data_IF_624080586984
#
_entry.id   IF_624080586984
#
_cell.length_a   1.000
_cell.length_b   1.000
_cell.length_c   1.000
_cell.angle_alpha   90.00
_cell.angle_beta   90.00
_cell.angle_gamma   90.00
#
_symmetry.space_group_name_H-M   'P 1'
#
loop_
_entity.id
_entity.type
_entity.pdbx_description
1 polymer ?
#
# COMPACT_ATOMS: atom_id res chain seq x y z
N UNK A 1 10.61 -1.63 -52.19
CA UNK A 1 9.37 -1.43 -51.64
C UNK A 1 9.51 -1.18 -50.19
N UNK A 2 8.55 0.15 -49.74
CA UNK A 2 9.02 0.39 -48.53
C UNK A 2 7.93 -0.32 -47.79
N UNK A 3 8.52 -0.68 -46.64
CA UNK A 3 7.20 -1.11 -45.28
C UNK A 3 5.96 0.04 -44.99
N UNK A 4 5.01 -0.83 -44.50
CA UNK A 4 4.14 -0.32 -43.70
C UNK A 4 3.19 -0.28 -43.03
N UNK A 5 3.50 0.46 -41.58
CA UNK A 5 2.26 -0.01 -40.50
C UNK A 5 0.62 -0.28 -40.89
N UNK A 6 0.39 -1.33 -40.74
CA UNK A 6 -1.21 -1.63 -40.88
C UNK A 6 -1.78 -1.99 -39.60
N UNK A 7 -2.85 -1.75 -39.21
CA UNK A 7 -3.31 -2.08 -38.24
C UNK A 7 -4.81 -3.15 -38.58
N UNK A 8 -4.13 -4.57 -38.26
CA UNK A 8 -4.70 -5.50 -38.32
C UNK A 8 -7.08 -5.86 -38.17
N UNK A 9 -6.90 -4.47 -37.21
CA UNK A 9 -8.23 -4.74 -37.13
C UNK A 9 -9.38 -4.15 -37.64
N UNK A 10 -8.69 -3.22 -38.79
CA UNK A 10 -8.97 -2.54 -39.56
C UNK A 10 -9.14 -2.72 -40.73
N UNK A 11 -10.20 -2.62 -41.74
CA UNK A 11 -10.15 -3.01 -42.99
C UNK A 11 -9.17 -2.69 -43.78
N UNK A 12 -9.27 -0.73 -43.55
CA UNK A 12 -8.28 0.10 -44.09
C UNK A 12 -7.06 0.24 -43.80
N UNK A 13 -6.69 -1.11 -42.84
CA UNK A 13 -5.66 -0.83 -42.50
C UNK A 13 -4.85 0.30 -41.62
N UNK A 14 -5.95 1.27 -41.16
CA UNK A 14 -5.39 2.91 -40.67
C UNK A 14 -6.10 2.36 -38.66
N UNK A 15 -5.54 3.21 -37.84
CA UNK A 15 -5.32 2.98 -36.69
C UNK A 15 -6.32 4.05 -36.25
N UNK A 16 -7.30 3.67 -35.24
CA UNK A 16 -7.98 4.99 -34.19
C UNK A 16 -8.40 4.57 -33.12
N UNK A 17 -8.09 5.52 -32.22
CA UNK A 17 -8.38 5.29 -30.82
C UNK A 17 -9.60 4.49 -30.57
N UNK A 18 -10.45 4.63 -31.44
CA UNK A 18 -12.03 4.34 -31.01
C UNK A 18 -11.93 2.42 -31.26
N UNK A 19 -11.09 1.80 -32.49
CA UNK A 19 -10.25 0.54 -32.81
C UNK A 19 -9.67 -0.12 -31.72
N UNK A 20 -8.82 1.06 -31.56
CA UNK A 20 -7.72 0.48 -30.01
C UNK A 20 -8.72 0.01 -28.62
N UNK A 21 -9.24 1.08 -28.47
CA UNK A 21 -10.60 0.54 -27.43
C UNK A 21 -11.30 -0.61 -27.14
N UNK A 22 -12.00 -0.62 -28.91
CA UNK A 22 -12.91 -1.49 -28.69
C UNK A 22 -11.84 -3.16 -28.98
N UNK A 23 -10.64 -3.00 -29.83
CA UNK A 23 -9.47 -4.08 -29.73
C UNK A 23 -9.75 -4.53 -28.03
N UNK A 24 -8.96 -3.54 -26.85
CA UNK A 24 -8.92 -3.72 -26.00
C UNK A 24 -9.91 -4.39 -24.64
N UNK A 25 -10.92 -4.01 -25.41
CA UNK A 25 -12.09 -4.43 -24.62
C UNK A 25 -12.85 -5.42 -24.82
N UNK A 26 -12.88 -5.98 -25.92
CA UNK A 26 -12.85 -7.33 -26.37
C UNK A 26 -12.39 -8.24 -26.67
N UNK A 27 -10.62 -8.32 -26.54
CA UNK A 27 -9.87 -9.04 -26.22
C UNK A 27 -10.38 -9.96 -25.06
N UNK A 28 -11.20 -10.72 -24.85
CA UNK A 28 -11.39 -12.02 -24.19
C UNK A 28 -9.75 -11.98 -22.94
N UNK A 29 -10.08 -11.37 -22.15
CA UNK A 29 -8.84 -11.43 -20.90
C UNK A 29 -8.13 -13.15 -20.85
N UNK A 30 -6.86 -12.93 -21.68
CA UNK A 30 -6.05 -13.70 -21.62
C UNK A 30 -4.68 -13.51 -21.16
N UNK A 31 -4.98 -12.16 -19.85
CA UNK A 31 -4.10 -11.62 -18.69
C UNK A 31 -5.27 -12.24 -17.53
N UNK A 32 -4.76 -13.04 -17.24
CA UNK A 32 -4.98 -13.80 -15.82
C UNK A 32 -5.79 -12.60 -15.36
N UNK A 33 -6.89 -12.37 -14.38
CA UNK A 33 -7.55 -10.99 -13.81
C UNK A 33 -6.25 -11.01 -12.35
N UNK A 34 -5.53 -10.16 -12.62
CA UNK A 34 -4.59 -8.98 -11.98
C UNK A 34 -5.73 -8.14 -11.33
N UNK A 35 -6.92 -9.21 -10.63
CA UNK A 35 -7.14 -8.42 -9.10
C UNK A 35 -6.35 -7.33 -8.88
N UNK A 36 -6.17 -6.68 -8.31
CA UNK A 36 -5.30 -6.01 -7.61
C UNK A 36 -4.96 -6.24 -6.30
N UNK A 37 -3.70 -7.01 -6.19
CA UNK A 37 -2.45 -8.36 -5.59
C UNK A 37 -4.04 -8.63 -4.05
N UNK A 38 -4.64 -9.43 -4.23
CA UNK A 38 -5.36 -10.12 -3.25
C UNK A 38 -4.83 -10.23 -1.83
N UNK A 39 -3.31 -9.68 -1.72
CA UNK A 39 -2.56 -10.45 -0.24
C UNK A 39 -2.37 -10.12 0.73
N UNK A 40 -3.64 -8.59 0.73
CA UNK A 40 -3.71 -8.28 1.80
C UNK A 40 -5.35 -7.85 1.88
N UNK A 41 -6.00 -8.81 2.48
CA UNK A 41 -7.60 -8.60 2.86
C UNK A 41 -7.73 -8.32 4.67
N UNK A 42 -7.61 -7.36 4.07
CA UNK A 42 -7.65 -6.24 5.95
C UNK A 42 -9.23 -6.54 5.98
N UNK A 43 -9.89 -7.36 7.43
CA UNK A 43 -10.88 -7.48 7.22
C UNK A 43 -11.58 -6.08 7.52
N UNK A 44 -13.02 -6.07 7.20
CA UNK A 44 -13.77 -4.97 6.10
C UNK A 44 -14.73 -4.44 8.32
N UNK A 45 -14.22 -5.03 9.00
CA UNK A 45 -14.37 -4.63 10.62
C UNK A 45 -13.38 -3.53 10.86
N UNK A 46 -12.01 -3.85 10.11
CA UNK A 46 -10.98 -2.79 10.52
C UNK A 46 -11.31 -0.88 10.09
N UNK A 47 -11.94 -1.71 8.83
CA UNK A 47 -12.58 0.00 7.66
C UNK A 47 -13.60 0.67 8.75
N UNK A 48 -14.64 -0.07 9.37
CA UNK A 48 -15.56 0.05 9.87
C UNK A 48 -15.41 0.92 11.50
N UNK A 49 -14.59 0.30 11.56
CA UNK A 49 -13.37 1.13 13.28
C UNK A 49 -13.19 2.55 12.76
N UNK A 50 -12.06 2.21 11.89
CA UNK A 50 -11.74 3.40 11.56
C UNK A 50 -12.12 4.79 11.13
N UNK A 51 -13.26 4.51 10.41
CA UNK A 51 -14.34 5.51 10.00
C UNK A 51 -15.02 6.07 11.10
N UNK A 52 -15.87 4.53 12.08
CA UNK A 52 -16.63 5.44 13.07
C UNK A 52 -15.79 6.02 14.43
N UNK A 53 -14.52 6.27 15.06
CA UNK A 53 -13.78 6.49 15.73
C UNK A 53 -13.75 8.08 15.45
N UNK A 54 -14.34 8.63 16.67
CA UNK A 54 -14.52 9.95 17.16
C UNK A 54 -13.36 10.80 17.01
N UNK A 55 -12.65 10.61 16.53
CA UNK A 55 -11.07 11.60 15.90
C UNK A 55 -11.32 12.49 14.85
N UNK A 56 -10.18 13.79 14.35
CA UNK A 56 -10.35 14.40 13.39
C UNK A 56 -10.15 13.63 11.94
N UNK A 57 -10.39 13.79 11.21
CA UNK A 57 -10.60 12.94 9.85
C UNK A 57 -8.51 13.39 9.37
N UNK A 58 -8.01 14.13 9.92
CA UNK A 58 -6.67 13.50 9.79
C UNK A 58 -6.31 12.23 10.27
N UNK A 59 -7.15 11.98 11.56
CA UNK A 59 -6.47 10.86 11.72
C UNK A 59 -6.42 9.73 10.96
N UNK A 60 -8.27 9.59 10.78
CA UNK A 60 -9.03 8.56 10.33
C UNK A 60 -7.82 8.28 9.03
N UNK A 61 -8.11 9.13 8.45
CA UNK A 61 -6.91 9.20 7.08
C UNK A 61 -5.20 8.40 7.47
N UNK A 62 -4.65 9.17 8.37
CA UNK A 62 -3.41 8.61 8.60
C UNK A 62 -3.68 6.74 8.82
N UNK A 63 -4.96 6.30 10.10
CA UNK A 63 -5.15 5.08 10.18
C UNK A 63 -5.35 4.44 8.58
N UNK A 64 -6.29 4.75 8.10
CA UNK A 64 -6.42 4.16 6.74
C UNK A 64 -4.76 3.86 5.97
N UNK A 65 -3.90 5.21 5.95
CA UNK A 65 -2.81 5.22 5.09
C UNK A 65 -1.97 3.79 5.35
N UNK A 66 -1.82 3.64 7.11
CA UNK A 66 -1.38 2.31 8.26
C UNK A 66 -1.62 1.65 8.01
N UNK A 67 -2.82 1.18 7.79
CA UNK A 67 -3.47 -0.20 7.57
C UNK A 67 -3.31 -0.42 6.06
N UNK A 68 -3.73 0.23 5.29
CA UNK A 68 -3.42 0.01 3.83
C UNK A 68 -1.78 -0.02 3.50
N UNK A 69 -0.74 -0.59 3.99
CA UNK A 69 0.53 -0.34 3.90
C UNK A 69 0.74 0.68 2.88
N UNK A 70 -0.07 1.91 2.78
CA UNK A 70 0.36 3.17 1.91
C UNK A 70 1.59 3.91 2.45
N UNK A 71 1.83 3.68 3.72
CA UNK A 71 2.74 4.66 3.89
C UNK A 71 4.02 4.28 3.34
N UNK A 72 5.42 5.00 3.05
CA UNK A 72 6.75 4.65 2.37
C UNK A 72 7.69 4.35 3.38
N UNK A 73 7.46 3.16 3.73
CA UNK A 73 7.84 2.24 4.35
C UNK A 73 9.76 2.08 4.11
N UNK A 74 10.63 2.00 4.95
CA UNK A 74 12.04 2.20 4.05
C UNK A 74 12.53 0.92 3.60
N UNK A 75 12.11 -0.40 4.54
CA UNK A 75 11.98 -1.33 3.35
C UNK A 75 11.12 -1.83 1.82
N UNK A 76 9.99 -0.94 1.69
CA UNK A 76 9.52 -0.54 0.97
C UNK A 76 10.24 -0.09 -0.33
N UNK A 77 11.22 1.52 0.31
CA UNK A 77 11.50 2.01 -0.30
C UNK A 77 13.15 1.23 -0.87
N UNK A 78 13.99 0.36 -0.05
CA UNK A 78 14.56 -0.52 -0.22
C UNK A 78 14.24 -1.23 -1.35
N UNK A 79 13.40 -1.78 -1.16
CA UNK A 79 12.92 -3.29 -2.15
C UNK A 79 12.83 -2.21 -3.61
N UNK A 80 12.40 -0.63 -3.62
CA UNK A 80 12.12 0.21 -5.06
C UNK A 80 13.64 0.25 -5.90
N UNK A 81 15.03 0.01 -4.59
CA UNK A 81 16.59 0.72 -4.70
C UNK A 81 16.33 2.00 -4.30
N UNK A 82 15.12 2.93 -3.97
CA UNK A 82 15.42 4.56 -3.16
C UNK A 82 16.18 4.70 -2.25
N UNK A 83 15.87 3.27 -1.22
CA UNK A 83 16.85 3.60 0.11
C UNK A 83 18.01 2.25 0.40
N UNK A 84 19.08 2.90 0.84
CA UNK A 84 20.13 2.10 1.14
C UNK A 84 19.64 0.70 2.00
N UNK A 85 19.34 1.54 2.85
CA UNK A 85 19.02 0.37 4.10
C UNK A 85 17.68 0.57 4.95
N UNK A 86 17.13 -0.78 5.30
CA UNK A 86 15.84 -1.18 5.48
C UNK A 86 15.66 -0.32 7.20
N UNK A 87 16.71 0.11 8.05
CA UNK A 87 17.09 0.05 9.26
C UNK A 87 15.87 1.64 9.29
N UNK A 88 15.13 1.72 10.63
CA UNK A 88 14.05 2.67 11.19
C UNK A 88 15.23 4.16 11.67
N UNK A 89 15.19 4.95 10.90
CA UNK A 89 15.68 6.23 10.90
C UNK A 89 16.19 7.19 12.44
N UNK A 90 14.84 6.67 13.47
CA UNK A 90 15.28 7.46 14.57
C UNK A 90 15.98 6.68 15.54
N UNK A 91 15.55 4.92 15.93
CA UNK A 91 16.36 4.91 16.68
C UNK A 91 17.32 3.91 16.25
N UNK A 92 17.78 3.76 14.89
CA UNK A 92 18.14 2.83 14.18
C UNK A 92 19.21 1.24 14.78
N UNK A 93 18.06 0.59 15.47
CA UNK A 93 17.98 -0.35 15.90
C UNK A 93 17.58 -1.64 14.75
N UNK A 94 16.11 -1.37 14.78
CA UNK A 94 15.63 -2.90 13.76
C UNK A 94 14.92 -1.88 12.86
N UNK A 95 14.41 -2.82 11.33
CA UNK A 95 14.09 -2.48 10.66
C UNK A 95 12.82 -1.39 10.59
N UNK A 96 12.21 -0.41 9.63
CA UNK A 96 10.89 0.56 9.75
C UNK A 96 10.17 -0.46 9.27
N UNK A 97 8.70 -1.24 9.97
CA UNK A 97 8.15 -1.67 9.89
C UNK A 97 6.80 -0.12 10.53
N UNK A 98 5.86 -0.86 9.98
CA UNK A 98 4.71 0.25 10.69
C UNK A 98 4.11 -0.10 12.38
N UNK A 99 4.08 -1.12 12.74
CA UNK A 99 4.48 -1.32 13.88
C UNK A 99 5.06 -0.40 15.10
N UNK A 100 6.80 -0.89 14.00
CA UNK A 100 7.78 -0.60 14.53
C UNK A 100 7.84 1.72 14.88
N UNK A 101 7.68 1.81 13.63
CA UNK A 101 7.33 3.51 13.24
C UNK A 101 6.20 3.91 14.83
N UNK A 102 5.25 3.22 15.06
CA UNK A 102 4.07 3.69 15.67
C UNK A 102 3.87 3.64 16.95
N UNK A 103 4.66 2.29 17.41
CA UNK A 103 4.29 1.82 18.65
C UNK A 103 5.91 1.01 19.18
N UNK A 104 6.28 0.65 18.33
CA UNK A 104 7.43 -0.40 19.10
C UNK A 104 8.92 0.57 18.61
N UNK A 105 9.14 1.40 18.35
CA UNK A 105 10.51 2.26 18.50
C UNK A 105 10.49 3.21 19.41
N UNK A 106 11.26 2.89 20.07
CA UNK A 106 11.79 3.22 21.55
C UNK A 106 11.64 4.32 22.01
N UNK A 107 12.38 5.54 21.20
CA UNK A 107 11.49 6.86 20.66
C UNK A 107 10.26 6.80 21.10
N UNK A 108 8.71 6.72 20.61
CA UNK A 108 7.64 6.47 20.08
C UNK A 108 7.07 6.26 21.41
N UNK A 109 7.77 5.11 21.76
CA UNK A 109 7.20 4.21 22.89
C UNK A 109 7.35 5.17 23.98
N UNK A 110 8.10 5.96 24.43
CA UNK A 110 8.17 7.34 25.49
C UNK A 110 7.31 8.29 25.22
N UNK A 111 6.72 8.25 24.04
CA UNK A 111 5.96 9.36 24.16
C UNK A 111 4.66 8.83 24.17
N UNK A 112 4.43 7.52 23.91
CA UNK A 112 3.03 6.81 24.06
C UNK A 112 2.92 6.38 25.29
N UNK A 113 3.44 5.98 26.34
CA UNK A 113 4.16 5.14 27.43
C UNK A 113 4.34 6.14 29.16
N UNK A 114 4.91 6.79 28.18
CA UNK A 114 5.95 7.47 29.18
C UNK A 114 5.47 8.49 30.36
N UNK A 115 4.49 8.64 30.09
CA UNK A 115 3.31 9.47 30.70
C UNK A 115 1.79 8.83 30.85
N UNK A 116 1.77 7.42 30.60
CA UNK A 116 0.15 6.88 30.94
C UNK A 116 0.91 5.76 31.95
N UNK A 117 0.99 5.37 33.29
CA UNK A 117 0.35 4.93 34.38
C UNK A 117 0.06 2.92 33.52
N UNK A 118 -0.45 3.01 32.60
CA UNK A 118 -1.29 1.80 31.91
C UNK A 118 0.22 1.04 31.17
N UNK A 119 0.25 0.22 31.43
CA UNK A 119 1.43 -0.65 30.90
C UNK A 119 0.83 -1.78 30.22
N UNK A 120 0.92 -0.95 28.37
CA UNK A 120 -0.08 -2.02 27.44
C UNK A 120 1.24 -3.10 26.89
N UNK A 121 -0.08 -3.81 27.27
CA UNK A 121 1.09 -5.35 26.58
C UNK A 121 1.26 -5.11 25.41
N UNK A 122 2.61 -4.82 24.82
CA UNK A 122 3.18 -4.73 23.18
C UNK A 122 2.51 -6.41 22.02
N UNK A 123 2.28 -7.27 22.89
CA UNK A 123 2.02 -8.70 21.99
C UNK A 123 0.52 -8.01 21.35
N UNK A 124 -0.41 -7.58 22.39
CA UNK A 124 -1.61 -7.45 21.84
C UNK A 124 -2.31 -6.53 20.65
N UNK A 125 -1.07 -5.50 20.09
CA UNK A 125 -1.44 -4.34 19.36
C UNK A 125 -0.52 -4.85 18.18
N UNK A 126 -0.20 -6.05 18.04
CA UNK A 126 0.55 -6.49 16.68
C UNK A 126 -0.69 -7.08 16.03
N UNK A 127 -1.27 -6.08 15.28
CA UNK A 127 -2.61 -6.09 13.91
C UNK A 127 -2.04 -6.22 12.86
N UNK A 128 -1.26 -5.44 12.24
CA UNK A 128 -1.01 -4.38 11.27
C UNK A 128 0.21 -5.65 10.25
N UNK A 129 0.79 -6.74 10.63
CA UNK A 129 1.29 -7.79 9.76
C UNK A 129 0.36 -9.07 9.78
N UNK A 130 -0.60 -9.16 10.18
CA UNK A 130 -1.38 -10.73 10.19
C UNK A 130 -2.60 -10.81 8.73
#
# INVERSE_FOLDING_TARGET
MKDKLIWPKEKNGVYTVKSGYHTKKNSSPLRPQISASSSHMIDNKVWSFIWNIKTPPRVKHFLWRASSKAIATRPALKQRKIAQEATCPICHDMDESMEHLILQCPWVETVWFGSMDHVMDKRSITLFDR
#
